data_IF_698048508336
#
_entry.id   IF_698048508336
#
_cell.length_a   1.000
_cell.length_b   1.000
_cell.length_c   1.000
_cell.angle_alpha   90.00
_cell.angle_beta   90.00
_cell.angle_gamma   90.00
#
_symmetry.space_group_name_H-M   'P 1'
#
loop_
_entity.id
_entity.type
_entity.pdbx_description
1 polymer ?
#
# COMPACT_ATOMS: atom_id res chain seq x y z
N UNK A 1 18.04 -5.11 -26.82
CA UNK A 1 17.25 -4.32 -26.44
C UNK A 1 15.81 -3.94 -26.97
N UNK A 2 15.17 -4.32 -26.30
CA UNK A 2 13.90 -3.45 -27.16
C UNK A 2 13.82 -2.41 -27.64
N UNK A 3 13.71 -2.03 -28.46
CA UNK A 3 13.32 0.06 -28.42
C UNK A 3 12.35 0.41 -28.16
N UNK A 4 12.34 0.64 -26.69
CA UNK A 4 11.57 1.50 -25.41
C UNK A 4 10.38 2.67 -26.73
N UNK A 5 10.88 2.93 -27.08
CA UNK A 5 10.09 3.99 -28.64
C UNK A 5 9.07 3.67 -28.97
N UNK A 6 9.14 2.17 -29.27
CA UNK A 6 8.00 1.70 -29.68
C UNK A 6 6.52 1.49 -29.18
N UNK A 7 6.67 1.24 -27.97
CA UNK A 7 5.76 1.43 -27.03
C UNK A 7 4.97 2.34 -25.99
N UNK A 8 3.94 2.84 -26.05
CA UNK A 8 3.42 3.59 -25.39
C UNK A 8 3.33 3.82 -24.00
N UNK A 9 4.15 4.68 -23.37
CA UNK A 9 3.62 4.32 -21.76
C UNK A 9 2.51 5.00 -21.10
N UNK A 10 2.54 4.00 -20.04
CA UNK A 10 1.15 4.03 -19.56
C UNK A 10 0.51 5.65 -19.04
N UNK A 11 1.87 6.66 -18.13
CA UNK A 11 1.61 7.64 -17.68
C UNK A 11 1.19 8.35 -18.86
N UNK A 12 1.89 8.45 -20.07
CA UNK A 12 0.72 9.28 -21.06
C UNK A 12 -0.02 8.81 -21.40
N UNK A 13 -0.67 7.36 -21.78
CA UNK A 13 -1.69 7.45 -22.01
C UNK A 13 -3.11 7.67 -21.06
N UNK A 14 -2.84 6.91 -19.80
CA UNK A 14 -3.82 7.07 -18.67
C UNK A 14 -4.04 8.53 -17.71
N UNK A 15 -2.18 8.73 -17.78
CA UNK A 15 -2.35 10.30 -16.61
C UNK A 15 -2.33 9.47 -15.49
N UNK A 16 -1.78 8.27 -15.31
CA UNK A 16 -1.84 7.34 -13.49
C UNK A 16 -0.26 8.09 -12.95
N UNK A 17 -0.41 9.37 -12.48
CA UNK A 17 0.98 9.60 -11.98
C UNK A 17 1.39 9.44 -10.90
N UNK A 18 1.78 10.26 -9.73
CA UNK A 18 1.93 10.40 -8.26
C UNK A 18 0.91 10.46 -7.45
N UNK A 19 -0.05 11.14 -7.96
CA UNK A 19 -1.10 11.03 -6.54
C UNK A 19 -1.92 8.96 -6.48
N UNK A 20 -2.27 8.59 -7.87
CA UNK A 20 -2.17 7.07 -7.45
C UNK A 20 -1.20 6.19 -6.88
N UNK A 21 0.55 6.79 -7.06
CA UNK A 21 1.42 6.24 -6.28
C UNK A 21 1.27 6.22 -4.76
N UNK A 22 0.60 7.68 -4.85
CA UNK A 22 0.93 7.93 -3.02
C UNK A 22 -0.77 7.60 -3.11
N UNK A 23 -1.76 7.42 -3.02
CA UNK A 23 -2.64 6.65 -2.99
C UNK A 23 -2.34 4.91 -2.48
N UNK A 24 -2.12 4.40 -3.24
CA UNK A 24 -1.75 3.20 -3.09
C UNK A 24 -0.70 2.63 -1.86
N UNK A 25 0.12 4.09 -2.11
CA UNK A 25 0.52 3.66 -0.50
C UNK A 25 -0.01 3.81 0.53
N UNK A 26 -0.58 5.02 0.81
CA UNK A 26 -1.37 5.27 2.04
C UNK A 26 -2.63 4.20 2.25
N UNK A 27 -2.79 3.56 1.49
CA UNK A 27 -4.14 2.53 1.49
C UNK A 27 -3.05 1.20 2.18
N UNK A 28 -2.27 1.10 1.57
CA UNK A 28 -1.34 0.02 1.99
C UNK A 28 -1.02 -0.07 3.22
N UNK A 29 -0.09 1.37 3.89
CA UNK A 29 -0.38 1.92 4.97
C UNK A 29 -1.00 1.47 5.85
N UNK A 30 -2.61 1.84 5.61
CA UNK A 30 -3.87 1.61 6.46
C UNK A 30 -3.97 0.60 6.91
N UNK A 31 -3.91 -0.16 5.37
CA UNK A 31 -4.72 -1.83 5.42
C UNK A 31 -3.58 -2.70 6.19
N UNK A 32 -2.60 -2.70 5.95
CA UNK A 32 -1.37 -3.72 6.92
C UNK A 32 -1.59 -2.94 7.98
N UNK A 33 -1.53 -1.69 8.47
CA UNK A 33 -1.41 -1.16 9.83
C UNK A 33 -2.38 -1.45 10.75
N UNK A 34 -3.77 -1.46 9.99
CA UNK A 34 -4.99 -2.16 10.49
C UNK A 34 -4.69 -4.03 11.01
N UNK A 35 -3.86 -4.28 10.17
CA UNK A 35 -3.53 -5.91 10.45
C UNK A 35 -2.66 -6.00 11.50
N UNK A 36 -1.76 -5.04 11.91
CA UNK A 36 -0.54 -5.04 13.20
C UNK A 36 -1.12 -4.83 14.10
N UNK A 37 -2.21 -3.83 14.13
CA UNK A 37 -2.74 -2.92 15.25
C UNK A 37 -3.35 -4.19 16.53
N UNK A 38 -3.75 -5.49 15.81
CA UNK A 38 -4.52 -6.58 16.33
C UNK A 38 -3.31 -6.97 17.09
N UNK A 39 -2.37 -7.17 17.14
CA UNK A 39 -1.34 -6.60 18.74
C UNK A 39 -0.77 -6.07 19.37
N UNK A 40 -0.61 -4.83 18.27
CA UNK A 40 -0.63 -3.27 18.93
C UNK A 40 -1.02 -3.03 20.13
N UNK A 41 -2.72 -2.90 19.26
CA UNK A 41 -3.72 -1.85 20.24
C UNK A 41 -3.01 -0.68 20.54
N UNK A 42 -2.66 0.24 19.95
CA UNK A 42 -2.30 1.45 20.30
C UNK A 42 -3.18 2.74 19.87
N UNK A 43 -3.66 3.58 20.58
CA UNK A 43 -4.21 4.52 19.86
C UNK A 43 -3.89 5.57 19.33
N UNK A 44 -2.61 5.76 19.48
CA UNK A 44 -2.03 6.71 18.28
C UNK A 44 -1.95 6.35 16.89
N UNK A 45 -1.22 4.70 16.93
CA UNK A 45 -1.45 4.17 15.89
C UNK A 45 -2.43 4.09 15.12
N UNK A 46 -3.75 3.99 15.49
CA UNK A 46 -4.82 4.13 14.83
C UNK A 46 -5.08 5.37 14.23
N UNK A 47 -4.82 6.40 14.97
CA UNK A 47 -5.02 7.83 14.25
C UNK A 47 -4.16 7.89 12.97
N UNK A 48 -3.10 7.34 13.00
CA UNK A 48 -1.66 7.25 12.12
C UNK A 48 -2.45 6.15 11.05
N UNK A 49 -3.22 5.92 10.91
CA UNK A 49 -3.80 4.84 9.77
C UNK A 49 -5.34 4.93 9.51
N UNK A 50 -6.58 5.72 10.37
CA UNK A 50 -7.18 6.58 9.87
C UNK A 50 -6.67 7.97 8.98
N UNK A 51 -5.91 8.64 9.68
CA UNK A 51 -5.53 9.94 8.72
C UNK A 51 -5.07 9.06 7.19
N UNK A 52 -4.18 8.30 7.29
CA UNK A 52 -3.35 7.59 5.85
C UNK A 52 -4.90 6.85 5.08
N UNK A 53 -5.81 6.21 5.67
CA UNK A 53 -7.11 5.74 5.06
C UNK A 53 -8.08 6.72 4.13
N UNK A 54 -7.92 7.74 4.88
CA UNK A 54 -8.92 9.19 4.17
C UNK A 54 -8.42 9.85 3.42
N UNK A 55 -6.96 10.07 3.95
CA UNK A 55 -5.99 10.95 2.60
C UNK A 55 -6.18 10.17 1.62
N UNK A 56 -5.96 8.64 1.24
CA UNK A 56 -5.54 7.74 0.36
C UNK A 56 -7.16 7.91 -0.25
N UNK A 57 -8.42 7.79 0.34
CA UNK A 57 -9.57 7.79 -0.41
C UNK A 57 -9.55 8.95 -0.85
N UNK A 58 -9.22 9.98 -0.18
CA UNK A 58 -9.86 11.32 -0.96
C UNK A 58 -8.85 11.65 -2.36
N UNK A 59 -7.73 11.13 -2.20
CA UNK A 59 -6.63 10.83 -3.37
C UNK A 59 -7.23 10.52 -4.98
N UNK A 60 -7.79 8.97 -4.40
CA UNK A 60 -8.62 8.83 -5.44
C UNK A 60 -9.86 9.02 -6.00
N UNK A 61 -11.05 9.11 -4.86
CA UNK A 61 -12.04 10.46 -5.44
C UNK A 61 -11.45 11.59 -6.16
N UNK A 62 -10.65 12.24 -5.67
CA UNK A 62 -10.34 13.58 -6.59
C UNK A 62 -9.46 13.03 -8.22
N UNK A 63 -8.87 12.04 -7.91
CA UNK A 63 -7.82 11.66 -9.32
C UNK A 63 -9.17 11.32 -10.09
N UNK A 64 -10.63 10.56 -9.80
CA UNK A 64 -11.36 10.05 -10.57
C UNK A 64 -12.34 11.65 -11.26
N UNK A 65 -11.57 12.94 -10.70
CA UNK A 65 -12.38 14.01 -11.47
C UNK A 65 -13.92 14.09 -10.69
N UNK A 66 -14.30 12.99 -9.88
CA UNK A 66 -16.08 13.16 -9.47
C UNK A 66 -15.83 13.43 -7.90
N UNK A 67 -15.07 14.08 -7.54
CA UNK A 67 -15.33 14.09 -5.92
C UNK A 67 -16.66 14.55 -5.19
N UNK A 68 -17.58 15.08 -5.87
CA UNK A 68 -19.60 15.12 -5.42
C UNK A 68 -19.79 14.33 -6.54
N UNK A 69 -19.59 14.14 -7.89
CA UNK A 69 -20.44 13.18 -8.45
C UNK A 69 -20.10 11.60 -7.87
N UNK A 70 -19.59 11.01 -7.24
CA UNK A 70 -18.78 9.52 -7.33
C UNK A 70 -19.79 9.30 -5.96
N UNK A 71 -20.22 10.09 -4.57
CA UNK A 71 -20.72 9.64 -3.65
C UNK A 71 -22.49 9.49 -4.27
N UNK A 72 -22.58 10.47 -4.54
CA UNK A 72 -24.07 10.71 -5.52
C UNK A 72 -24.53 9.55 -6.42
N UNK A 73 -23.61 9.03 -7.38
CA UNK A 73 -23.37 7.91 -8.26
C UNK A 73 -23.48 6.82 -7.70
N UNK A 74 -23.05 6.42 -6.25
CA UNK A 74 -22.63 5.44 -5.32
C UNK A 74 -24.00 5.01 -4.76
N UNK A 75 -24.86 6.43 -4.76
CA UNK A 75 -26.08 6.42 -3.71
C UNK A 75 -27.26 6.28 -4.63
N UNK A 76 -27.06 7.36 -5.94
CA UNK A 76 -28.69 6.61 -6.72
C UNK A 76 -28.30 5.33 -7.13
N UNK A 77 -27.18 4.62 -7.72
CA UNK A 77 -26.75 3.28 -8.04
C UNK A 77 -27.27 2.23 -6.74
N UNK A 78 -26.97 2.58 -5.47
CA UNK A 78 -27.31 1.70 -4.40
C UNK A 78 -28.84 1.55 -4.63
N UNK A 79 -30.06 2.64 -4.52
CA UNK A 79 -30.97 3.36 -4.20
C UNK A 79 -31.76 2.69 -5.63
N UNK A 80 -31.00 2.62 -6.85
CA UNK A 80 -31.45 1.92 -8.20
C UNK A 80 -31.18 0.32 -8.08
N UNK A 81 -30.92 -0.49 -6.91
CA UNK A 81 -30.17 -1.68 -7.19
C UNK A 81 -29.04 -2.33 -7.46
N UNK A 82 -28.50 -1.32 -8.95
CA UNK A 82 -28.24 -1.29 -10.36
C UNK A 82 -26.78 -1.23 -10.25
N UNK A 83 -25.80 -2.25 -9.16
CA UNK A 83 -24.50 -2.56 -8.44
C UNK A 83 -24.55 -3.41 -9.39
N UNK A 84 -23.13 -2.89 -10.31
CA UNK A 84 -22.11 -4.41 -10.87
C UNK A 84 -21.17 -4.41 -10.19
N UNK A 85 -21.33 -5.34 -9.10
CA UNK A 85 -20.76 -6.21 -8.79
C UNK A 85 -19.37 -6.75 -8.90
N UNK A 86 -19.76 -6.90 -10.50
CA UNK A 86 -18.21 -7.31 -11.31
C UNK A 86 -17.55 -6.76 -11.53
N UNK A 87 -17.80 -5.43 -11.27
CA UNK A 87 -16.88 -4.24 -11.26
C UNK A 87 -15.44 -4.02 -10.63
N UNK A 88 -14.85 -4.01 -10.51
CA UNK A 88 -13.66 -4.04 -9.64
C UNK A 88 -13.54 -2.61 -8.75
N UNK A 89 -13.75 -1.88 -10.26
CA UNK A 89 -13.67 -0.27 -9.09
C UNK A 89 -15.15 0.05 -8.27
N UNK A 90 -15.77 -0.93 -8.59
CA UNK A 90 -17.62 -0.29 -7.49
C UNK A 90 -16.80 -1.33 -6.15
N UNK A 91 -15.92 -2.44 -5.87
CA UNK A 91 -15.10 -3.35 -4.91
C UNK A 91 -14.49 -2.25 -4.09
N UNK A 92 -13.51 -1.68 -5.02
CA UNK A 92 -13.09 -0.74 -3.92
C UNK A 92 -13.44 0.28 -3.51
N UNK A 93 -14.48 1.07 -4.21
CA UNK A 93 -15.27 2.16 -3.27
C UNK A 93 -15.98 1.42 -2.47
N UNK A 94 -16.32 0.39 -2.39
CA UNK A 94 -16.78 -0.30 -1.78
C UNK A 94 -15.78 -0.53 -0.38
N UNK A 95 -14.89 -1.26 -0.26
CA UNK A 95 -13.99 -1.63 0.51
C UNK A 95 -13.33 -0.48 1.06
N UNK A 96 -12.78 0.53 0.51
CA UNK A 96 -11.85 1.74 0.76
C UNK A 96 -13.24 2.75 2.01
N UNK A 97 -14.26 2.58 1.19
CA UNK A 97 -15.61 3.55 2.76
C UNK A 97 -15.64 2.97 3.52
N UNK A 98 -15.99 1.46 3.40
CA UNK A 98 -15.92 0.67 4.71
C UNK A 98 -14.85 0.92 5.61
N UNK A 99 -13.80 0.76 5.30
CA UNK A 99 -12.42 1.09 5.73
C UNK A 99 -11.93 2.58 6.34
N UNK A 100 -12.35 3.33 5.77
CA UNK A 100 -12.53 4.76 6.27
C UNK A 100 -13.45 5.10 7.01
N UNK A 101 -14.39 4.74 6.98
CA UNK A 101 -15.88 4.81 8.41
C UNK A 101 -15.69 4.11 9.20
N UNK A 102 -15.38 3.02 9.28
CA UNK A 102 -14.68 2.21 10.48
C UNK A 102 -13.60 2.34 11.14
N UNK A 103 -12.41 2.85 10.44
CA UNK A 103 -11.65 3.09 10.86
C UNK A 103 -11.73 4.72 11.56
N UNK A 104 -12.29 5.50 11.16
CA UNK A 104 -13.07 6.72 11.74
C UNK A 104 -13.50 6.46 13.19
N UNK A 105 -14.67 5.46 13.00
CA UNK A 105 -15.36 5.23 14.10
C UNK A 105 -14.61 4.35 15.16
N UNK A 106 -13.37 3.90 14.86
CA UNK A 106 -12.66 3.26 15.49
C UNK A 106 -11.76 4.34 16.66
N UNK A 107 -11.10 5.40 15.78
CA UNK A 107 -10.90 6.56 16.28
C UNK A 107 -11.84 7.32 17.68
N UNK A 108 -12.44 7.49 17.09
CA UNK A 108 -13.78 8.14 17.62
C UNK A 108 -14.07 7.47 19.13
N UNK A 109 -13.66 5.51 19.06
CA UNK A 109 -13.77 4.60 20.38
C UNK A 109 -12.88 4.90 21.29
N UNK A 110 -11.42 5.13 20.45
CA UNK A 110 -10.16 5.33 21.18
C UNK A 110 -10.17 6.59 21.82
N UNK A 111 -10.38 7.98 21.28
CA UNK A 111 -10.39 9.17 21.57
C UNK A 111 -11.23 9.64 22.80
N UNK A 112 -12.25 8.98 23.16
CA UNK A 112 -13.42 8.73 24.26
C UNK A 112 -14.42 9.63 23.94
N UNK A 113 -14.30 10.48 23.18
CA UNK A 113 -15.14 12.01 23.05
C UNK A 113 -16.52 11.61 22.90
N UNK A 114 -16.77 10.81 22.29
CA UNK A 114 -18.36 10.49 22.09
C UNK A 114 -18.92 9.22 22.86
N UNK A 115 -17.51 7.95 22.74
CA UNK A 115 -18.16 6.65 23.17
C UNK A 115 -17.64 6.81 24.52
N UNK A 116 -17.86 7.18 25.62
CA UNK A 116 -17.56 6.84 27.02
C UNK A 116 -17.57 6.22 27.87
N UNK A 117 -18.61 4.55 27.10
CA UNK A 117 -19.08 3.97 27.80
C UNK A 117 -18.18 3.02 27.86
N UNK A 118 -17.14 1.97 28.84
CA UNK A 118 -16.74 1.11 29.24
C UNK A 118 -16.62 -0.36 27.97
N UNK A 119 -18.08 -0.70 27.66
CA UNK A 119 -18.30 -1.70 26.76
C UNK A 119 -17.85 -1.24 25.49
N UNK A 120 -17.86 0.21 25.02
CA UNK A 120 -16.79 0.46 24.08
C UNK A 120 -15.51 0.33 23.51
N UNK A 121 -15.03 0.97 24.98
CA UNK A 121 -13.05 0.71 24.79
C UNK A 121 -13.30 -0.73 24.97
N UNK A 122 -13.83 -1.66 25.89
CA UNK A 122 -13.82 -2.99 25.77
C UNK A 122 -13.68 -4.01 24.65
N UNK A 123 -14.68 -3.08 23.51
CA UNK A 123 -15.12 -3.51 22.66
C UNK A 123 -14.09 -3.37 21.13
N UNK A 124 -13.34 -2.29 21.56
CA UNK A 124 -11.99 -1.91 21.03
C UNK A 124 -10.87 -2.44 21.44
N UNK A 125 -10.83 -3.55 22.67
CA UNK A 125 -9.99 -4.07 23.08
C UNK A 125 -9.76 -5.29 22.57
N UNK A 126 -10.80 -6.24 22.05
CA UNK A 126 -11.26 -7.73 21.69
C UNK A 126 -10.76 -7.95 20.33
N UNK A 127 -10.73 -8.90 20.57
CA UNK A 127 -9.56 -9.78 19.60
C UNK A 127 -10.64 -9.76 18.38
N UNK A 128 -11.97 -10.17 18.18
CA UNK A 128 -13.08 -10.28 17.66
C UNK A 128 -12.91 -8.96 16.67
N UNK A 129 -13.30 -7.63 16.94
CA UNK A 129 -12.85 -6.33 16.75
C UNK A 129 -11.71 -5.98 15.95
N UNK A 130 -10.58 -6.15 17.06
CA UNK A 130 -9.39 -6.41 15.75
C UNK A 130 -9.07 -7.17 14.61
N UNK A 131 -9.40 -8.11 14.86
CA UNK A 131 -10.01 -8.95 13.78
C UNK A 131 -10.20 -8.57 12.47
N UNK A 132 -11.78 -8.77 12.76
CA UNK A 132 -12.24 -7.59 11.37
C UNK A 132 -11.80 -6.82 10.65
N UNK A 133 -11.27 -6.06 11.64
CA UNK A 133 -10.37 -4.80 11.02
C UNK A 133 -9.24 -5.24 10.32
N UNK A 134 -8.63 -6.29 10.62
CA UNK A 134 -7.08 -7.00 10.35
C UNK A 134 -7.69 -7.31 8.83
N UNK A 135 -8.75 -7.82 8.79
CA UNK A 135 -9.29 -8.48 7.78
C UNK A 135 -9.45 -7.81 6.78
N UNK A 136 -9.97 -7.05 7.19
CA UNK A 136 -10.46 -5.72 6.17
C UNK A 136 -9.41 -4.65 5.65
N UNK A 137 -8.57 -4.78 6.24
CA UNK A 137 -7.02 -3.95 6.34
C UNK A 137 -6.40 -4.97 5.23
N UNK A 138 -6.36 -6.12 5.44
CA UNK A 138 -5.73 -7.02 4.81
C UNK A 138 -6.62 -7.22 3.10
N UNK A 139 -7.65 -7.18 2.77
CA UNK A 139 -8.64 -7.22 2.14
C UNK A 139 -8.30 -6.06 1.06
N UNK A 140 -8.63 -5.01 1.73
CA UNK A 140 -8.25 -3.63 1.22
C UNK A 140 -6.95 -3.41 0.45
N UNK A 141 -6.03 -4.23 0.87
CA UNK A 141 -4.18 -3.85 0.22
C UNK A 141 -4.30 -5.13 -1.02
N UNK A 142 -4.52 -5.81 -0.75
CA UNK A 142 -4.76 -6.78 -1.54
C UNK A 142 -5.79 -6.69 -2.77
N UNK A 143 -6.53 -5.82 -2.53
CA UNK A 143 -7.70 -5.03 -3.49
C UNK A 143 -6.89 -4.41 -4.44
N UNK A 144 -6.31 -3.35 -3.98
CA UNK A 144 -5.49 -1.85 -4.42
C UNK A 144 -4.19 -2.95 -5.35
N UNK A 145 -3.31 -3.95 -4.86
CA UNK A 145 -2.85 -4.45 -5.93
C UNK A 145 -3.71 -5.26 -7.01
N UNK A 146 -4.61 -6.28 -6.99
CA UNK A 146 -5.90 -6.97 -8.10
C UNK A 146 -6.11 -5.09 -9.24
N UNK A 147 -6.46 -3.89 -8.33
CA UNK A 147 -6.73 -3.46 -9.63
C UNK A 147 -5.85 -2.76 -10.49
N UNK A 148 -4.82 -3.02 -10.28
CA UNK A 148 -3.55 -2.75 -11.24
C UNK A 148 -3.79 -3.95 -12.05
N UNK A 149 -3.48 -5.27 -11.59
CA UNK A 149 -3.71 -6.25 -12.31
C UNK A 149 -4.89 -6.64 -13.36
N UNK A 150 -5.53 -5.91 -12.86
CA UNK A 150 -6.96 -5.73 -13.69
C UNK A 150 -6.93 -4.69 -15.60
N UNK A 151 -6.10 -3.85 -14.93
CA UNK A 151 -5.60 -3.21 -16.34
C UNK A 151 -5.86 -3.32 -17.33
N UNK A 152 -6.17 -3.31 -18.39
CA UNK A 152 -6.38 -3.98 -19.87
C UNK A 152 -5.21 -3.01 -20.47
N UNK A 153 -4.05 -3.89 -21.24
CA UNK A 153 -3.32 -4.07 -22.23
C UNK A 153 -2.23 -3.23 -21.35
N UNK A 154 -1.36 -3.40 -20.08
CA UNK A 154 -0.65 -3.85 -19.06
C UNK A 154 -0.03 -4.88 -18.96
N UNK A 155 0.70 -5.74 -19.91
CA UNK A 155 1.09 -7.02 -19.09
C UNK A 155 1.96 -7.37 -18.32
N UNK A 156 3.48 -5.92 -17.84
CA UNK A 156 4.00 -6.14 -16.80
C UNK A 156 3.10 -6.30 -15.12
N UNK A 157 1.41 -5.91 -15.06
CA UNK A 157 0.67 -5.76 -14.08
C UNK A 157 -0.44 -6.95 -14.00
N UNK A 158 -0.15 -7.93 -15.28
CA UNK A 158 -0.85 -8.95 -15.08
C UNK A 158 -0.24 -10.35 -14.24
N UNK A 159 0.33 -10.37 -12.86
CA UNK A 159 0.54 -10.94 -12.11
C UNK A 159 0.36 -11.41 -10.59
N UNK A 160 -0.40 -12.15 -9.94
CA UNK A 160 -0.44 -12.39 -9.02
C UNK A 160 0.63 -11.91 -7.94
N UNK A 161 2.54 -11.50 -8.33
CA UNK A 161 3.32 -10.58 -7.38
C UNK A 161 2.48 -9.59 -7.17
N UNK A 162 1.68 -8.79 -7.84
CA UNK A 162 1.54 -7.56 -7.78
C UNK A 162 1.01 -7.49 -6.34
N UNK A 163 -0.31 -8.13 -6.04
CA UNK A 163 -1.10 -8.10 -4.85
C UNK A 163 -0.17 -8.59 -3.47
N UNK A 164 0.72 -9.76 -3.83
CA UNK A 164 1.65 -9.77 -2.59
C UNK A 164 2.90 -8.80 -2.54
N UNK A 165 3.70 -8.40 -3.07
CA UNK A 165 4.15 -7.04 -3.14
C UNK A 165 3.79 -5.94 -2.52
N UNK A 166 2.51 -5.34 -2.58
CA UNK A 166 1.63 -4.76 -1.96
C UNK A 166 1.46 -4.72 -0.19
N UNK A 167 1.27 -6.55 0.18
CA UNK A 167 0.88 -6.89 0.96
C UNK A 167 2.55 -6.49 2.02
N UNK A 168 3.60 -7.32 1.31
CA UNK A 168 4.82 -6.87 2.06
C UNK A 168 4.99 -5.48 1.83
N UNK A 169 5.24 -4.45 0.94
CA UNK A 169 5.28 -3.54 1.16
C UNK A 169 4.30 -2.85 2.02
N UNK A 170 3.09 -2.70 2.50
CA UNK A 170 2.37 -2.30 3.23
C UNK A 170 2.42 -2.90 4.74
N UNK A 171 3.45 -4.03 5.07
CA UNK A 171 3.70 -4.52 6.09
C UNK A 171 5.18 -3.47 6.51
N UNK A 172 6.21 -3.58 5.72
CA UNK A 172 7.26 -2.90 5.45
C UNK A 172 6.94 -1.35 6.28
N UNK A 173 6.15 -0.64 5.23
CA UNK A 173 5.94 0.55 5.71
C UNK A 173 4.96 1.30 6.97
N UNK A 174 4.50 0.17 7.31
CA UNK A 174 3.68 0.24 8.22
C UNK A 174 4.29 -0.55 9.50
N UNK A 175 5.39 -1.13 9.60
CA UNK A 175 6.01 -1.73 10.54
C UNK A 175 6.95 -0.66 10.99
N UNK A 176 7.88 0.13 9.94
CA UNK A 176 8.40 1.52 9.87
C UNK A 176 7.51 2.84 10.59
N UNK A 177 6.36 2.89 10.48
CA UNK A 177 5.42 4.10 11.00
C UNK A 177 5.71 3.44 12.13
N UNK A 178 5.61 2.30 13.19
CA UNK A 178 5.58 1.83 13.84
C UNK A 178 6.86 2.13 15.21
N UNK A 179 7.89 2.14 14.20
CA UNK A 179 9.41 1.85 15.05
C UNK A 179 9.49 3.55 14.80
N UNK A 180 8.81 4.18 14.02
CA UNK A 180 8.83 6.05 13.94
C UNK A 180 8.37 6.49 15.54
N UNK A 181 6.92 5.78 15.68
CA UNK A 181 5.97 5.97 16.51
C UNK A 181 6.58 5.58 17.83
N UNK A 182 7.13 4.88 17.72
CA UNK A 182 7.93 4.36 19.31
C UNK A 182 9.25 5.00 19.54
N UNK A 183 9.76 5.80 18.46
CA UNK A 183 11.43 6.38 19.14
C UNK A 183 10.65 8.09 19.07
N UNK A 184 9.25 8.80 18.59
CA UNK A 184 8.74 9.61 19.71
C UNK A 184 7.50 9.41 20.33
N UNK A 185 7.75 7.95 21.40
CA UNK A 185 7.27 8.01 22.72
C UNK A 185 6.03 8.21 22.52
N UNK A 186 5.85 7.99 21.35
CA UNK A 186 4.07 7.68 21.07
C UNK A 186 3.49 6.29 21.55
N UNK A 187 4.02 5.44 21.62
CA UNK A 187 4.28 3.56 21.34
C UNK A 187 5.27 3.52 23.05
N UNK A 188 4.31 2.86 23.92
CA UNK A 188 5.59 1.80 24.99
C UNK A 188 6.62 1.41 24.32
N UNK A 189 7.74 1.45 24.40
CA UNK A 189 8.40 0.32 23.97
C UNK A 189 8.27 -1.27 23.96
N UNK A 190 8.13 -1.53 25.15
CA UNK A 190 7.93 -3.06 25.74
C UNK A 190 6.78 -3.86 24.69
N UNK A 191 6.03 -3.01 24.42
CA UNK A 191 4.19 -3.67 23.27
C UNK A 191 5.13 -4.31 22.02
N UNK A 192 5.91 -3.62 21.86
CA UNK A 192 7.11 -3.40 20.16
C UNK A 192 8.09 -4.06 20.05
N UNK A 193 8.58 -4.60 21.19
CA UNK A 193 10.30 -5.51 21.23
C UNK A 193 9.99 -6.24 19.83
N UNK A 194 8.79 -7.07 19.55
CA UNK A 194 8.35 -8.02 18.15
C UNK A 194 8.99 -7.38 17.10
N UNK A 195 8.66 -5.98 16.82
CA UNK A 195 8.29 -5.26 15.47
C UNK A 195 10.01 -5.44 14.88
N UNK A 196 10.76 -5.18 15.83
CA UNK A 196 12.05 -5.66 14.93
C UNK A 196 12.51 -6.58 13.95
N UNK A 197 12.18 -7.82 14.82
CA UNK A 197 12.48 -8.94 14.27
C UNK A 197 11.74 -8.87 13.09
N UNK A 198 10.28 -8.58 13.01
CA UNK A 198 9.22 -8.96 12.23
C UNK A 198 9.83 -7.80 10.79
N UNK A 199 10.68 -6.84 11.02
CA UNK A 199 11.15 -5.79 10.17
C UNK A 199 12.11 -6.32 9.23
N UNK A 200 12.99 -7.03 9.68
CA UNK A 200 13.77 -8.20 9.65
C UNK A 200 13.31 -8.94 8.11
N UNK A 201 12.37 -9.46 8.73
CA UNK A 201 11.58 -10.83 7.93
C UNK A 201 10.93 -9.91 6.49
N UNK A 202 10.31 -8.93 7.07
CA UNK A 202 9.45 -8.16 6.48
C UNK A 202 10.25 -7.75 4.65
N UNK A 203 11.30 -7.10 5.22
CA UNK A 203 12.29 -6.38 4.45
C UNK A 203 12.84 -7.74 3.29
N UNK A 204 13.42 -8.76 3.93
CA UNK A 204 14.03 -10.14 3.39
C UNK A 204 12.16 -10.56 2.38
N UNK A 205 11.64 -10.84 2.64
CA UNK A 205 10.27 -11.07 1.92
C UNK A 205 10.05 -10.06 0.77
N UNK A 206 10.19 -8.47 1.35
CA UNK A 206 9.57 -7.42 -0.13
C UNK A 206 11.03 -7.98 -1.00
N UNK A 207 11.99 -7.82 -0.33
CA UNK A 207 13.68 -7.97 -1.61
C UNK A 207 13.19 -9.47 -2.20
N UNK A 208 12.67 -10.39 -1.87
CA UNK A 208 12.47 -11.85 -2.39
C UNK A 208 11.24 -11.26 -3.49
N UNK A 209 10.26 -11.09 -3.22
CA UNK A 209 9.16 -10.80 -4.02
C UNK A 209 9.84 -10.17 -4.64
N UNK A 210 10.44 -8.96 -4.91
CA UNK A 210 10.78 -7.43 -5.53
C UNK A 210 11.50 -8.23 -6.94
N UNK A 211 12.48 -9.28 -6.05
CA UNK A 211 13.25 -10.20 -6.98
C UNK A 211 12.73 -11.48 -8.16
N UNK A 212 11.25 -11.79 -7.17
CA UNK A 212 10.44 -12.89 -8.27
C UNK A 212 10.08 -12.05 -9.34
N UNK A 213 9.54 -10.76 -8.88
CA UNK A 213 8.26 -10.03 -10.28
C UNK A 213 9.42 -9.57 -10.91
N UNK A 214 10.21 -9.18 -11.00
CA UNK A 214 11.26 -8.63 -12.15
C UNK A 214 11.75 -9.91 -12.69
N UNK A 215 12.20 -11.32 -12.37
CA UNK A 215 12.48 -12.13 -12.72
C UNK A 215 11.38 -12.87 -13.54
N UNK A 216 10.32 -12.82 -12.98
CA UNK A 216 9.15 -13.51 -13.87
C UNK A 216 8.63 -12.69 -15.01
N UNK A 217 8.55 -10.91 -14.91
CA UNK A 217 8.28 -10.21 -15.84
C UNK A 217 9.58 -10.15 -17.05
N UNK A 218 10.63 -10.94 -16.47
CA UNK A 218 11.90 -10.63 -17.94
C UNK A 218 11.15 -11.90 -18.73
N UNK A 219 11.12 -13.21 -17.56
CA UNK A 219 10.36 -14.12 -18.48
C UNK A 219 9.33 -14.55 -19.04
N UNK A 220 8.45 -13.58 -18.60
CA UNK A 220 7.12 -13.21 -19.82
C UNK A 220 7.54 -13.51 -21.28
N UNK A 221 6.32 -14.36 -22.04
CA UNK A 221 6.46 -14.33 -23.25
C UNK A 221 5.86 -13.05 -23.81
N UNK A 222 5.63 -12.12 -22.99
CA UNK A 222 4.68 -10.90 -23.28
C UNK A 222 5.81 -9.56 -23.59
N UNK A 223 5.96 -8.91 -24.89
CA UNK A 223 6.32 -7.80 -24.77
C UNK A 223 6.24 -6.84 -24.04
N UNK A 224 5.33 -6.01 -23.43
CA UNK A 224 5.07 -5.23 -22.51
C UNK A 224 5.30 -5.67 -21.23
N UNK A 225 5.49 -6.67 -20.93
CA UNK A 225 6.17 -7.57 -19.38
C UNK A 225 7.68 -7.17 -19.83
N UNK A 226 8.40 -7.78 -20.35
CA UNK A 226 9.72 -7.65 -20.47
C UNK A 226 10.50 -6.63 -20.73
N UNK A 227 9.51 -5.17 -21.48
CA UNK A 227 10.16 -3.80 -21.43
C UNK A 227 9.36 -3.09 -20.43
N UNK A 228 8.58 -3.65 -19.57
CA UNK A 228 8.78 -3.21 -18.21
C UNK A 228 9.25 -3.50 -17.54
N UNK A 229 9.80 -4.99 -17.30
CA UNK A 229 11.03 -4.81 -16.42
C UNK A 229 12.52 -4.23 -16.90
N UNK A 230 12.73 -4.28 -18.59
CA UNK A 230 13.89 -4.08 -18.63
C UNK A 230 14.21 -2.21 -18.38
N UNK A 231 12.85 -1.69 -18.12
CA UNK A 231 12.96 -0.09 -17.73
C UNK A 231 12.97 0.01 -15.97
N UNK A 232 12.55 -1.09 -15.31
CA UNK A 232 12.77 -0.90 -14.38
C UNK A 232 14.45 -1.61 -14.06
N UNK A 233 15.19 -2.55 -14.74
CA UNK A 233 16.73 -2.79 -14.56
C UNK A 233 17.64 -1.99 -14.72
N UNK A 234 17.41 -1.11 -16.26
CA UNK A 234 18.41 -0.59 -17.31
C UNK A 234 17.64 0.30 -17.78
N UNK A 235 16.18 0.90 -17.86
CA UNK A 235 15.61 2.02 -18.42
C UNK A 235 15.32 3.31 -17.87
N UNK A 236 14.38 4.05 -18.19
CA UNK A 236 14.13 5.32 -17.52
C UNK A 236 13.59 5.06 -16.25
N UNK A 237 12.76 4.37 -15.55
CA UNK A 237 12.57 3.94 -14.20
C UNK A 237 13.96 3.32 -13.14
N UNK A 238 14.91 3.23 -13.98
CA UNK A 238 15.97 2.21 -13.23
C UNK A 238 16.55 2.88 -12.40
N UNK A 239 16.77 4.36 -12.03
CA UNK A 239 17.53 5.01 -11.06
C UNK A 239 16.51 5.08 -9.69
N UNK A 240 15.00 5.26 -10.16
CA UNK A 240 14.35 5.41 -8.57
C UNK A 240 13.88 3.73 -8.55
N UNK A 241 14.45 2.68 -8.87
CA UNK A 241 14.00 1.35 -8.48
C UNK A 241 15.27 1.07 -7.91
N UNK A 242 16.37 1.27 -8.64
CA UNK A 242 17.71 0.86 -7.98
C UNK A 242 18.20 1.72 -6.15
N UNK A 243 18.16 2.95 -6.59
CA UNK A 243 18.62 3.73 -5.65
C UNK A 243 17.63 3.90 -4.45
N UNK A 244 16.41 4.23 -5.02
CA UNK A 244 15.19 4.26 -4.05
C UNK A 244 14.46 3.23 -3.61
N UNK A 245 14.20 2.17 -4.03
CA UNK A 245 13.91 0.88 -3.55
C UNK A 245 14.80 0.28 -2.99
N UNK A 246 15.80 -0.18 -3.74
CA UNK A 246 16.44 -1.77 -4.06
C UNK A 246 17.50 -0.77 -2.16
N UNK A 247 18.39 0.07 -2.44
CA UNK A 247 19.58 0.61 -1.85
C UNK A 247 18.56 1.56 -1.02
N UNK A 248 17.84 2.39 -0.82
CA UNK A 248 17.43 3.29 0.23
C UNK A 248 16.40 2.45 0.82
N UNK A 249 15.25 2.16 0.00
CA UNK A 249 14.13 1.33 0.92
C UNK A 249 14.28 -0.13 1.56
N UNK A 250 15.22 -0.48 1.08
CA UNK A 250 14.81 -2.25 1.30
C UNK A 250 16.79 -2.56 1.68
N UNK A 251 17.83 -1.74 1.41
CA UNK A 251 19.22 -2.70 1.65
C UNK A 251 20.00 -1.70 2.77
N UNK A 252 19.65 -0.32 2.96
CA UNK A 252 20.24 0.13 4.04
C UNK A 252 19.42 0.20 5.38
N UNK A 253 17.96 0.15 5.58
CA UNK A 253 16.93 -0.25 6.21
C UNK A 253 17.42 -1.52 7.22
N UNK A 254 18.01 -2.54 6.63
CA UNK A 254 18.28 -4.17 6.58
C UNK A 254 19.57 -4.08 7.31
N UNK A 255 21.00 -3.20 6.67
CA UNK A 255 21.74 -2.97 7.84
C UNK A 255 22.00 -2.20 8.40
N UNK A 256 20.94 -1.01 8.95
CA UNK A 256 20.77 -0.49 9.78
C UNK A 256 20.47 -1.30 10.86
N UNK A 257 19.19 -2.51 10.17
CA UNK A 257 18.54 -2.90 11.93
C UNK A 257 19.42 -3.80 12.43
N UNK A 258 20.21 -4.12 11.54
CA UNK A 258 21.18 -5.41 11.61
C UNK A 258 22.49 -4.69 12.61
N UNK A 259 23.14 -3.61 12.61
CA UNK A 259 24.40 -2.95 12.56
C UNK A 259 23.88 -2.42 14.08
N UNK A 260 23.10 -1.45 14.52
CA UNK A 260 22.63 -0.41 15.39
C UNK A 260 21.60 -0.31 15.97
N UNK A 261 21.88 -0.10 17.45
CA UNK A 261 20.65 -0.17 18.13
C UNK A 261 20.22 1.47 18.52
N UNK A 262 20.98 2.59 18.06
CA UNK A 262 20.69 3.57 18.76
C UNK A 262 19.10 4.23 17.87
N UNK A 263 18.56 5.06 18.78
CA UNK A 263 17.34 5.79 18.71
C UNK A 263 17.23 6.41 16.85
N UNK A 264 18.62 7.18 17.00
CA UNK A 264 18.39 8.57 15.85
C UNK A 264 18.40 7.33 14.34
N UNK A 265 19.25 6.61 14.88
CA UNK A 265 19.65 5.73 12.97
C UNK A 265 18.50 4.34 12.95
N UNK A 266 18.06 4.55 13.81
CA UNK A 266 16.38 3.22 13.80
C UNK A 266 15.53 4.29 12.90
N UNK A 267 15.38 5.36 13.44
CA UNK A 267 14.51 6.83 12.90
C UNK A 267 14.93 6.31 11.65
N UNK A 268 15.70 7.25 11.19
CA UNK A 268 16.69 7.42 9.89
C UNK A 268 16.09 6.01 9.00
N UNK A 269 16.30 4.68 9.45
CA UNK A 269 15.96 3.82 8.53
C UNK A 269 14.28 3.64 8.44
N UNK A 270 13.40 3.58 9.41
CA UNK A 270 12.17 3.91 9.14
C UNK A 270 11.50 4.43 8.15
N UNK A 271 12.23 6.18 8.04
CA UNK A 271 11.86 6.69 7.06
C UNK A 271 12.16 6.34 6.39
N UNK A 272 13.74 5.83 5.78
CA UNK A 272 13.86 5.67 4.51
C UNK A 272 13.10 4.07 4.23
N UNK A 273 12.30 3.13 5.09
CA UNK A 273 11.79 2.01 4.53
C UNK A 273 10.03 2.84 4.35
N UNK A 274 10.17 3.64 4.69
CA UNK A 274 8.57 4.25 4.36
C UNK A 274 8.68 4.89 3.03
N UNK A 275 9.74 5.45 3.09
CA UNK A 275 9.58 6.33 1.46
C UNK A 275 10.14 4.92 0.51
N UNK A 276 11.16 4.24 0.58
CA UNK A 276 11.06 3.19 -0.47
C UNK A 276 9.89 2.39 -0.58
N UNK A 277 8.96 2.10 0.25
CA UNK A 277 7.66 2.18 -0.15
C UNK A 277 6.53 2.24 -1.20
N UNK A 278 6.94 3.67 -0.97
CA UNK A 278 6.47 4.46 -1.85
C UNK A 278 6.95 4.99 -3.25
N UNK A 279 8.05 4.52 -3.14
CA UNK A 279 9.06 4.71 -4.64
C UNK A 279 8.81 3.50 -4.98
N UNK A 280 8.67 2.04 -4.73
CA UNK A 280 8.57 0.65 -5.04
C UNK A 280 7.01 1.26 -6.08
N UNK A 281 6.17 1.20 -4.90
CA UNK A 281 4.59 1.62 -6.10
C UNK A 281 4.94 2.62 -6.96
N UNK A 282 5.55 3.77 -7.41
CA UNK A 282 5.70 4.48 -7.74
C UNK A 282 6.51 4.22 -9.07
N UNK A 283 7.53 3.08 -8.75
CA UNK A 283 8.41 2.43 -9.88
C UNK A 283 7.62 1.28 -10.66
N UNK A 284 7.01 0.73 -10.20
CA UNK A 284 5.44 -0.26 -10.81
C UNK A 284 4.43 0.35 -11.66
N UNK A 285 4.22 1.40 -10.97
CA UNK A 285 3.15 1.96 -11.78
C UNK A 285 3.62 2.80 -13.09
N UNK A 286 4.77 3.21 -13.15
CA UNK A 286 5.88 4.01 -14.23
C UNK A 286 6.22 3.29 -15.26
N UNK A 287 6.44 1.62 -15.11
CA UNK A 287 7.18 0.93 -15.73
C UNK A 287 5.79 -0.23 -16.41
N UNK A 288 4.85 0.77 -16.19
CA UNK A 288 3.71 0.21 -17.24
C UNK A 288 3.35 0.57 -18.68
N UNK A 289 4.08 -0.74 -19.63
CA UNK A 289 3.88 -0.01 -20.66
C UNK A 289 2.90 -1.13 -21.57
N UNK A 290 2.21 -0.78 -22.59
CA UNK A 290 0.77 -1.09 -22.96
C UNK A 290 1.58 -2.05 -24.29
N UNK A 291 0.95 -3.24 -24.37
CA UNK A 291 1.93 -4.59 -25.54
C UNK A 291 1.13 -3.64 -26.92
N UNK A 292 1.67 -3.84 -27.49
CA UNK A 292 1.68 -3.61 -29.10
C UNK A 292 0.30 -4.42 -29.87
N UNK A 293 -0.75 -3.82 -29.67
CA UNK A 293 -2.18 -4.28 -30.91
C UNK A 293 -1.27 -5.10 -31.65
N UNK A 294 -0.99 -5.96 -32.13
CA UNK A 294 -0.54 -7.19 -32.84
C UNK A 294 -2.13 -7.15 -33.87
N UNK A 295 -2.35 -6.76 -34.70
CA UNK A 295 -3.96 -6.93 -35.61
C UNK A 295 -3.61 -7.92 -36.68
#
# INVERSE_FOLDING_TARGET
>A
MIELTSLTPQLQAAHWGWTIAIFLWLVGLAGMGFFLNYWIRQKNFVYVLTVSGIVGTLLVVSHLGRMLNLPIAVFSSLMDLALNLQSWMLIGICLLSILCIASVFYSFICAGIFFKGEKWQAMAQSDWFNGIFALLGVCCTIYSGFLLTQAVGISLWNTALIPLLWIMSGMASSIGCIELLMIFKLINPDTVRWSRRTAFWVEIAELFTIFAFVHVALGSALTGARAGAESLISGPQSTMFWFGVIIFGSVIPLLLNLLTRSHKILACSAVLGIIGALLLRASILFAGYYDPIIF
#
